data_IF_848683381860
#
_entry.id   IF_848683381860
#
_cell.length_a   1.000
_cell.length_b   1.000
_cell.length_c   1.000
_cell.angle_alpha   90.00
_cell.angle_beta   90.00
_cell.angle_gamma   90.00
#
_symmetry.space_group_name_H-M   'P 1'
#
loop_
_entity.id
_entity.type
_entity.pdbx_description
1 polymer ?
#
# COMPACT_ATOMS: atom_id res chain seq x y z
N UNK A 1 -5.40 -21.07 -32.38
CA UNK A 1 -6.00 -21.96 -31.55
C UNK A 1 -6.92 -21.34 -30.59
N UNK A 2 -8.04 -21.15 -30.51
CA UNK A 2 -9.39 -20.41 -29.84
C UNK A 2 -9.02 -21.25 -28.34
N UNK A 3 -9.19 -20.93 -27.23
CA UNK A 3 -9.23 -21.37 -25.79
C UNK A 3 -10.52 -20.67 -25.20
N UNK A 4 -11.79 -21.24 -24.98
CA UNK A 4 -13.16 -21.14 -24.58
C UNK A 4 -12.60 -21.75 -23.05
N UNK A 5 -13.35 -20.89 -22.21
CA UNK A 5 -13.74 -21.02 -20.70
C UNK A 5 -14.52 -21.84 -20.06
N UNK A 6 -14.45 -23.11 -19.65
CA UNK A 6 -15.11 -23.76 -18.75
C UNK A 6 -15.91 -23.42 -17.41
N UNK A 7 -16.85 -23.02 -17.60
CA UNK A 7 -18.04 -22.65 -16.57
C UNK A 7 -18.41 -24.31 -15.69
N UNK A 8 -17.80 -23.74 -14.16
CA UNK A 8 -18.65 -24.74 -13.30
C UNK A 8 -19.21 -23.97 -12.01
N UNK A 9 -21.05 -24.25 -12.50
CA UNK A 9 -21.65 -23.61 -11.08
C UNK A 9 -21.42 -24.80 -10.06
N UNK A 10 -21.26 -24.69 -8.78
CA UNK A 10 -21.97 -25.85 -8.06
C UNK A 10 -22.41 -25.02 -6.70
N UNK A 11 -24.06 -24.48 -6.79
CA UNK A 11 -24.94 -24.27 -5.88
C UNK A 11 -25.36 -25.68 -5.25
N UNK A 12 -26.11 -24.92 -4.00
CA UNK A 12 -27.08 -26.07 -3.28
C UNK A 12 -26.20 -25.21 -1.69
N UNK A 13 -27.07 -25.10 -0.24
CA UNK A 13 -27.90 -24.71 -0.09
C UNK A 13 -28.17 -24.55 1.14
N UNK A 14 -29.11 -23.51 1.62
CA UNK A 14 -29.49 -23.32 2.89
C UNK A 14 -28.91 -23.76 4.40
N UNK A 15 -28.92 -23.00 5.17
CA UNK A 15 -29.60 -22.81 6.59
C UNK A 15 -30.28 -21.32 7.19
N UNK A 16 -31.25 -21.87 7.35
CA UNK A 16 -32.41 -20.54 7.70
C UNK A 16 -31.93 -20.05 9.25
N UNK A 17 -31.70 -18.77 9.21
CA UNK A 17 -31.94 -17.97 10.85
C UNK A 17 -32.79 -16.79 10.79
N UNK A 18 -33.98 -16.92 10.41
CA UNK A 18 -34.79 -15.57 11.33
C UNK A 18 -34.01 -15.09 12.62
N UNK A 19 -33.85 -13.77 13.03
CA UNK A 19 -33.07 -13.65 13.99
C UNK A 19 -33.43 -11.78 13.79
N UNK A 20 -34.22 -11.08 14.50
CA UNK A 20 -34.78 -9.75 14.36
C UNK A 20 -34.03 -8.44 13.84
N UNK A 21 -34.86 -8.04 13.03
CA UNK A 21 -34.74 -6.84 12.55
C UNK A 21 -34.47 -5.74 13.37
N UNK A 22 -32.70 -5.17 14.41
CA UNK A 22 -32.28 -4.32 14.09
C UNK A 22 -31.52 -3.82 13.02
N UNK A 23 -31.97 -2.59 13.17
CA UNK A 23 -30.40 -2.12 11.98
C UNK A 23 -29.16 -1.98 13.22
N UNK A 24 -28.50 -3.27 12.79
CA UNK A 24 -27.37 -3.18 13.18
C UNK A 24 -26.62 -2.03 12.53
N UNK A 25 -26.17 -0.81 13.30
CA UNK A 25 -25.31 0.09 12.93
C UNK A 25 -24.04 -0.68 13.10
N UNK A 26 -23.56 -0.37 11.63
CA UNK A 26 -22.22 -1.44 11.15
C UNK A 26 -21.36 -0.52 11.84
N UNK A 27 -20.69 -1.13 12.89
CA UNK A 27 -19.55 -0.16 14.23
C UNK A 27 -18.80 0.60 13.18
N UNK A 28 -18.69 1.83 12.52
CA UNK A 28 -18.03 2.72 12.79
C UNK A 28 -17.04 3.24 14.00
N UNK A 29 -16.37 1.79 14.22
CA UNK A 29 -15.50 1.75 15.32
C UNK A 29 -14.47 3.28 15.20
N UNK A 30 -14.59 4.00 15.82
CA UNK A 30 -13.89 5.49 16.32
C UNK A 30 -13.37 5.48 15.74
N UNK A 31 -12.71 5.51 14.08
CA UNK A 31 -11.25 6.46 13.75
C UNK A 31 -11.35 7.75 14.18
N UNK A 32 -10.21 8.13 14.75
CA UNK A 32 -10.25 9.64 15.67
C UNK A 32 -10.56 10.73 14.37
N UNK A 33 -10.23 11.59 14.55
CA UNK A 33 -10.80 12.90 13.65
C UNK A 33 -9.46 12.96 12.95
N UNK A 34 -8.71 12.55 13.51
CA UNK A 34 -6.73 12.56 13.46
C UNK A 34 -6.94 11.91 12.11
N UNK A 35 -7.50 10.48 12.07
CA UNK A 35 -6.98 9.37 10.95
C UNK A 35 -8.44 9.80 10.02
N UNK A 36 -9.34 10.65 10.38
CA UNK A 36 -10.03 10.71 9.20
C UNK A 36 -9.44 12.23 8.16
N UNK A 37 -8.52 12.52 8.11
CA UNK A 37 -7.82 13.74 7.83
C UNK A 37 -6.28 12.96 7.00
N UNK A 38 -5.89 11.71 7.11
CA UNK A 38 -4.75 11.20 6.85
C UNK A 38 -5.31 10.46 5.48
N UNK A 39 -4.18 11.22 4.50
CA UNK A 39 -3.75 10.34 3.31
C UNK A 39 -3.54 9.03 3.50
N UNK A 40 -3.90 7.84 2.38
CA UNK A 40 -3.70 6.79 2.25
C UNK A 40 -2.84 6.45 1.33
N UNK A 41 -1.23 6.00 1.71
CA UNK A 41 -0.70 5.70 0.59
C UNK A 41 -0.49 3.74 0.70
N UNK A 42 -0.79 3.64 -0.36
CA UNK A 42 -0.25 2.06 -1.05
C UNK A 42 0.77 1.68 -1.98
N UNK A 43 1.63 0.84 -1.82
CA UNK A 43 2.70 0.77 -2.69
C UNK A 43 2.38 -1.07 -2.97
N UNK A 44 2.87 -1.58 -4.46
CA UNK A 44 2.69 -3.22 -4.82
C UNK A 44 3.86 -2.82 -5.72
N UNK A 45 5.44 -4.35 -5.74
CA UNK A 45 5.68 -3.95 -6.30
C UNK A 45 5.68 -5.14 -7.47
N UNK A 46 5.96 -4.82 -8.80
CA UNK A 46 5.96 -5.83 -10.17
C UNK A 46 7.10 -6.00 -10.73
N UNK A 47 7.27 -7.38 -10.39
CA UNK A 47 8.70 -7.53 -11.33
C UNK A 47 8.64 -9.26 -11.66
N UNK A 48 8.76 -8.80 -13.75
CA UNK A 48 8.97 -10.17 -14.57
C UNK A 48 10.26 -10.54 -15.05
N UNK A 49 10.14 -11.37 -15.82
CA UNK A 49 11.27 -11.65 -16.82
C UNK A 49 11.58 -10.53 -17.72
N UNK A 50 10.99 -9.82 -18.15
CA UNK A 50 11.17 -8.28 -19.52
C UNK A 50 10.64 -7.27 -18.70
N UNK A 51 10.86 -7.42 -17.41
CA UNK A 51 11.18 -5.94 -16.43
C UNK A 51 10.65 -6.07 -15.33
N UNK A 52 11.16 -4.12 -14.69
CA UNK A 52 10.67 -4.25 -13.29
C UNK A 52 10.16 -2.80 -13.21
N UNK A 53 8.65 -2.73 -12.49
CA UNK A 53 7.70 -1.72 -12.24
C UNK A 53 7.49 -2.09 -10.37
N UNK A 54 6.80 -1.14 -10.27
CA UNK A 54 5.62 -0.62 -9.39
C UNK A 54 4.95 0.16 -9.50
N UNK A 55 3.71 -0.54 -8.65
CA UNK A 55 2.43 0.69 -8.46
C UNK A 55 2.21 1.81 -7.56
N UNK A 56 1.78 2.87 -7.72
CA UNK A 56 1.59 3.69 -6.37
C UNK A 56 0.33 3.67 -6.09
N UNK A 57 -0.54 4.00 -5.09
CA UNK A 57 -1.94 4.52 -4.92
C UNK A 57 -2.10 5.38 -3.93
N UNK A 58 -2.83 6.52 -4.28
CA UNK A 58 -3.02 7.70 -3.03
C UNK A 58 -3.80 7.72 -3.23
N UNK A 59 -4.60 7.80 -2.09
CA UNK A 59 -6.04 8.29 -1.68
C UNK A 59 -6.42 9.26 -0.94
N UNK A 60 -6.88 10.16 -1.28
CA UNK A 60 -7.12 11.32 0.07
C UNK A 60 -8.35 11.27 0.90
N UNK A 61 -8.64 11.96 1.94
CA UNK A 61 -9.60 11.58 2.96
C UNK A 61 -10.80 11.64 2.17
N UNK A 62 -11.28 12.73 1.25
CA UNK A 62 -12.01 13.24 0.63
C UNK A 62 -12.64 11.98 -0.53
N UNK A 63 -11.75 10.59 -0.58
CA UNK A 63 -11.68 9.81 -1.65
C UNK A 63 -11.46 9.57 -3.40
N UNK A 64 -10.60 11.23 -2.97
CA UNK A 64 -9.97 10.80 -4.39
C UNK A 64 -8.60 10.17 -4.52
N UNK A 65 -8.61 9.55 -5.76
CA UNK A 65 -7.63 8.54 -5.78
C UNK A 65 -6.87 9.01 -6.99
N UNK A 66 -5.36 8.72 -7.06
CA UNK A 66 -4.22 8.78 -7.98
C UNK A 66 -3.04 7.51 -8.13
N UNK A 67 -3.29 6.80 -9.30
CA UNK A 67 -2.60 5.42 -9.62
C UNK A 67 -1.67 5.67 -10.28
N UNK A 68 -0.38 5.50 -9.87
CA UNK A 68 0.18 5.51 -10.65
C UNK A 68 1.30 3.93 -11.28
N UNK A 69 1.36 4.00 -12.06
CA UNK A 69 2.34 2.82 -12.59
C UNK A 69 4.03 3.03 -12.78
N UNK A 70 4.92 2.81 -12.12
CA UNK A 70 6.56 3.04 -12.16
C UNK A 70 6.84 1.85 -13.14
N UNK A 71 7.85 2.19 -14.22
CA UNK A 71 8.33 0.94 -15.11
C UNK A 71 10.06 1.46 -15.25
N UNK A 72 10.48 0.48 -14.19
CA UNK A 72 12.17 0.87 -14.25
C UNK A 72 12.82 0.83 -15.45
N UNK A 73 13.52 1.55 -15.85
CA UNK A 73 15.09 1.09 -16.95
C UNK A 73 15.61 0.20 -16.92
N UNK A 74 15.89 -0.17 -15.37
CA UNK A 74 16.83 -1.23 -15.01
C UNK A 74 15.80 -2.43 -14.31
N UNK A 75 16.98 -3.44 -14.14
CA UNK A 75 16.22 -4.65 -13.31
C UNK A 75 16.07 -4.71 -11.70
N UNK A 76 15.16 -4.34 -11.40
CA UNK A 76 15.11 -4.34 -9.53
C UNK A 76 14.59 -5.63 -9.28
N UNK A 77 14.54 -5.54 -7.97
CA UNK A 77 14.25 -6.75 -7.44
C UNK A 77 12.99 -6.05 -6.18
N UNK A 78 11.74 -7.09 -5.45
CA UNK A 78 10.89 -6.50 -5.41
C UNK A 78 11.33 -5.60 -4.41
N UNK A 79 12.06 -5.94 -3.58
CA UNK A 79 11.81 -4.69 -2.55
C UNK A 79 12.82 -3.57 -2.91
N UNK A 80 13.80 -3.27 -4.02
CA UNK A 80 14.19 -2.67 -4.73
C UNK A 80 12.94 -1.62 -5.17
N UNK A 81 12.19 -2.29 -5.91
CA UNK A 81 11.00 -1.73 -6.71
C UNK A 81 9.44 -1.23 -5.54
N UNK A 82 9.72 -1.99 -4.59
CA UNK A 82 9.01 -1.43 -3.13
C UNK A 82 9.36 0.24 -2.30
N UNK A 83 10.76 -0.28 -2.54
CA UNK A 83 11.03 1.05 -1.59
C UNK A 83 11.29 2.15 -2.99
N UNK A 84 11.00 1.91 -4.49
CA UNK A 84 11.33 2.85 -5.25
C UNK A 84 9.74 3.42 -5.43
N UNK A 85 9.03 2.58 -5.72
CA UNK A 85 7.31 3.09 -5.00
C UNK A 85 7.11 3.70 -4.00
N UNK A 86 7.67 3.54 -2.80
CA UNK A 86 7.87 4.46 -1.54
C UNK A 86 7.51 5.05 -1.53
N UNK A 87 9.11 5.99 -2.18
CA UNK A 87 9.64 7.02 -2.05
C UNK A 87 9.07 8.05 -3.08
N UNK A 88 8.65 7.83 -4.31
CA UNK A 88 7.81 8.37 -5.41
C UNK A 88 6.68 8.88 -5.00
N UNK A 89 5.69 7.88 -3.77
CA UNK A 89 4.51 8.08 -3.24
C UNK A 89 4.67 9.12 -2.26
N UNK A 90 6.02 9.60 -2.07
CA UNK A 90 5.92 10.19 -0.42
C UNK A 90 6.66 11.43 -1.31
N UNK A 91 7.58 11.41 -2.77
CA UNK A 91 7.33 12.77 -3.33
C UNK A 91 6.36 13.24 -3.31
N UNK A 92 5.77 12.49 -4.30
CA UNK A 92 4.11 13.18 -4.88
C UNK A 92 3.33 13.80 -3.46
N UNK A 93 3.56 13.28 -2.35
CA UNK A 93 2.68 13.60 -1.16
C UNK A 93 3.10 14.90 -0.87
N UNK A 94 4.40 15.09 -0.63
CA UNK A 94 5.04 16.20 -0.51
C UNK A 94 4.97 17.20 -1.30
N UNK A 95 4.33 16.70 -2.67
CA UNK A 95 4.41 17.89 -3.67
C UNK A 95 2.78 18.54 -3.64
N UNK A 96 2.35 17.67 -2.66
CA UNK A 96 0.55 17.72 -2.94
C UNK A 96 0.80 18.02 -1.71
N UNK A 97 1.66 19.17 -0.46
CA UNK A 97 1.74 19.42 0.28
C UNK A 97 0.76 18.93 2.16
N UNK A 98 0.78 17.45 1.64
CA UNK A 98 0.24 16.45 2.89
C UNK A 98 0.77 16.42 3.72
N UNK A 99 0.28 16.93 4.82
CA UNK A 99 0.73 16.74 6.23
C UNK A 99 0.59 15.40 6.96
N UNK A 100 -0.68 14.71 6.80
CA UNK A 100 -0.11 13.44 7.69
C UNK A 100 -0.59 11.90 6.57
N UNK A 101 -0.11 11.17 6.36
CA UNK A 101 -0.26 10.32 5.53
C UNK A 101 0.31 8.45 5.91
N UNK A 102 -0.62 7.70 5.80
CA UNK A 102 -0.45 6.23 6.36
C UNK A 102 0.36 5.89 5.06
N UNK A 103 0.90 4.45 5.12
CA UNK A 103 1.60 3.68 4.45
C UNK A 103 1.28 2.83 4.35
N UNK A 104 0.66 1.85 3.09
CA UNK A 104 0.81 0.44 3.12
C UNK A 104 1.65 -0.17 2.85
N UNK A 105 2.36 -1.18 2.81
CA UNK A 105 3.44 -2.19 2.36
C UNK A 105 3.24 -3.34 2.40
N UNK A 106 3.24 -4.81 1.52
CA UNK A 106 3.30 -5.67 1.67
C UNK A 106 5.01 -6.48 2.40
N UNK A 107 5.72 -5.25 1.84
CA UNK A 107 7.14 -6.32 1.87
C UNK A 107 7.24 -5.64 3.63
N UNK A 108 8.03 -6.96 3.74
CA UNK A 108 8.17 -6.97 5.83
C UNK A 108 9.49 -6.41 5.81
N UNK A 109 10.27 -6.13 4.69
CA UNK A 109 11.74 -5.83 4.89
C UNK A 109 11.72 -4.01 5.03
N UNK A 110 10.78 -3.46 3.83
CA UNK A 110 10.62 -1.96 3.82
C UNK A 110 9.70 -1.61 4.96
N UNK A 111 9.40 -2.15 5.66
CA UNK A 111 8.33 -1.74 6.78
C UNK A 111 9.47 -1.80 8.05
N UNK A 112 9.95 -3.08 7.96
CA UNK A 112 10.70 -3.15 9.33
C UNK A 112 12.26 -2.16 9.05
N UNK A 113 12.95 -2.05 7.83
CA UNK A 113 13.68 -0.70 8.13
C UNK A 113 13.13 0.22 8.42
N UNK A 114 11.89 0.77 7.84
CA UNK A 114 11.06 2.07 8.18
C UNK A 114 10.95 2.83 9.47
N UNK A 115 10.60 1.46 10.00
CA UNK A 115 10.05 1.54 11.62
C UNK A 115 11.38 1.19 12.70
N UNK A 116 12.56 1.36 11.56
CA UNK A 116 13.63 1.25 12.47
C UNK A 116 13.62 -0.40 13.23
N UNK A 117 13.03 -1.24 13.00
CA UNK A 117 12.98 -2.63 13.61
C UNK A 117 14.55 -3.51 13.02
N UNK A 118 14.73 -3.18 11.81
CA UNK A 118 15.55 -3.71 11.20
C UNK A 118 17.05 -2.61 10.70
N UNK A 119 18.15 -3.36 10.48
CA UNK A 119 19.27 -2.42 10.08
C UNK A 119 19.83 -3.25 8.80
N UNK A 120 19.70 -1.59 8.05
CA UNK A 120 20.35 -2.17 6.83
C UNK A 120 21.78 -3.09 6.18
N UNK A 121 21.72 -3.49 5.54
CA UNK A 121 22.59 -4.89 5.11
C UNK A 121 23.69 -4.47 3.86
N UNK A 122 22.77 -3.67 2.99
CA UNK A 122 22.79 -3.51 1.68
C UNK A 122 23.40 -2.03 1.55
N UNK A 123 24.35 -1.58 0.78
CA UNK A 123 24.31 -0.25 0.27
C UNK A 123 22.64 0.22 -0.03
N UNK A 124 22.62 -0.60 -1.16
CA UNK A 124 21.27 -0.24 -2.09
C UNK A 124 20.34 0.48 -0.46
N UNK A 125 20.26 -0.72 0.20
CA UNK A 125 19.16 -0.02 1.48
C UNK A 125 19.29 0.90 2.23
N UNK A 126 20.87 0.86 2.52
CA UNK A 126 21.23 2.30 3.20
C UNK A 126 20.67 3.51 2.73
N UNK A 127 21.27 3.37 1.21
CA UNK A 127 21.05 4.64 0.56
C UNK A 127 18.88 4.97 0.32
N UNK A 128 18.12 4.17 0.08
CA UNK A 128 16.89 3.91 0.27
C UNK A 128 16.11 4.73 1.73
N UNK A 129 16.98 3.92 2.76
CA UNK A 129 16.77 4.24 4.49
C UNK A 129 17.17 5.80 4.44
N UNK A 130 18.29 6.47 4.00
CA UNK A 130 18.22 7.60 3.66
C UNK A 130 17.30 8.64 3.21
N UNK A 131 17.11 8.56 2.16
CA UNK A 131 16.09 8.79 1.42
C UNK A 131 15.01 8.87 1.71
N UNK A 132 14.51 7.86 2.28
CA UNK A 132 13.21 7.73 2.95
C UNK A 132 13.26 8.81 4.61
N UNK A 133 14.13 8.61 5.09
CA UNK A 133 14.46 9.83 6.36
C UNK A 133 14.56 10.89 6.27
N UNK A 134 15.56 11.59 4.93
CA UNK A 134 14.97 12.83 4.88
C UNK A 134 13.96 13.10 4.27
N UNK A 135 12.83 12.20 3.90
CA UNK A 135 11.44 12.57 3.66
C UNK A 135 10.58 12.60 5.04
N UNK A 136 10.93 12.07 5.53
CA UNK A 136 9.93 12.15 7.50
C UNK A 136 10.13 13.74 7.69
N UNK A 137 10.79 14.45 7.56
CA UNK A 137 10.55 15.87 8.57
C UNK A 137 9.59 16.29 7.86
N UNK A 138 8.93 16.03 6.35
CA UNK A 138 8.47 17.23 5.21
C UNK A 138 6.55 16.73 6.05
N UNK A 139 6.56 15.67 7.03
CA UNK A 139 5.00 15.36 7.26
C UNK A 139 4.95 15.19 8.51
N UNK A 140 3.94 15.83 9.34
CA UNK A 140 3.66 16.00 10.59
C UNK A 140 3.38 14.51 11.25
N UNK A 141 2.64 13.72 9.90
CA UNK A 141 2.39 12.23 10.48
C UNK A 141 2.76 11.20 9.18
N UNK A 142 3.53 10.38 9.66
CA UNK A 142 4.41 9.55 8.99
C UNK A 142 3.82 7.97 9.73
N UNK A 143 3.06 7.40 9.01
CA UNK A 143 2.90 6.17 9.49
C UNK A 143 3.07 4.98 8.28
N UNK A 144 3.74 3.95 8.71
CA UNK A 144 4.38 2.83 7.60
C UNK A 144 4.13 1.59 8.39
N UNK A 145 2.99 1.32 8.13
CA UNK A 145 2.11 -0.23 8.33
C UNK A 145 2.27 -1.57 7.50
N UNK A 146 2.38 -2.51 7.61
CA UNK A 146 2.52 -3.66 6.99
C UNK A 146 1.21 -4.13 6.61
N UNK A 147 0.44 -4.63 5.41
CA UNK A 147 -0.31 -5.49 5.06
C UNK A 147 -0.59 -6.62 4.64
N UNK A 148 -1.19 -7.36 4.69
CA UNK A 148 -1.25 -8.78 4.38
C UNK A 148 -1.43 -8.29 2.85
N UNK A 149 -0.49 -9.61 1.98
CA UNK A 149 -0.57 -8.87 0.10
C UNK A 149 -1.99 -9.34 -0.41
N UNK A 150 -3.12 -10.08 0.12
CA UNK A 150 -4.33 -10.11 -0.33
C UNK A 150 -4.89 -8.39 -0.06
N UNK A 151 -4.35 -7.50 0.58
CA UNK A 151 -5.41 -6.73 0.89
C UNK A 151 -5.00 -5.28 -0.10
N UNK A 152 -3.32 -6.02 -0.60
CA UNK A 152 -2.44 -4.90 -1.62
C UNK A 152 -2.79 -4.86 -2.82
N UNK A 153 -4.02 -5.30 -3.58
CA UNK A 153 -4.30 -5.77 -4.27
C UNK A 153 -5.30 -5.19 -5.52
#
# INVERSE_FOLDING_TARGET
MKFEARTTIKSQVLADFVGDNTPTECMEENLSESERESWKLSVDSSSCITGSGAGVLLVSPSGWTLEYALRFGFKATNNEAEWEALIAGLIIAKHLEVQRIEVSSDSQLVVGLACGEYEPREDSMVKYLSHFQSLKPTFKVLRVTKIPREENA
#
